data_IF_874224088664
#
_entry.id   IF_874224088664
#
_cell.length_a   1.000
_cell.length_b   1.000
_cell.length_c   1.000
_cell.angle_alpha   90.00
_cell.angle_beta   90.00
_cell.angle_gamma   90.00
#
_symmetry.space_group_name_H-M   'P 1'
#
loop_
_entity.id
_entity.type
_entity.pdbx_description
1 polymer ?
#
# COMPACT_ATOMS: atom_id res chain seq x y z
N UNK A 1 -32.95 13.02 -0.66
CA UNK A 1 -32.03 12.47 -0.54
C UNK A 1 -31.31 12.99 0.40
N UNK A 2 -31.23 12.12 1.85
CA UNK A 2 -29.97 12.68 3.04
C UNK A 2 -28.80 12.56 2.41
N UNK A 3 -27.83 13.49 2.27
CA UNK A 3 -26.78 13.52 2.02
C UNK A 3 -25.75 12.02 3.89
N UNK A 4 -25.78 10.34 3.24
CA UNK A 4 -26.19 9.75 3.87
C UNK A 4 -24.36 9.52 3.50
N UNK A 5 -24.16 10.02 5.60
CA UNK A 5 -22.51 9.18 5.92
C UNK A 5 -22.34 8.17 5.16
N UNK A 6 -21.31 7.33 4.56
CA UNK A 6 -20.94 5.90 4.26
C UNK A 6 -21.07 5.66 5.90
N UNK A 7 -21.68 4.04 6.28
CA UNK A 7 -20.94 3.40 7.64
C UNK A 7 -19.89 3.04 7.59
N UNK A 8 -19.48 2.45 8.61
CA UNK A 8 -17.37 2.31 8.60
C UNK A 8 -17.30 1.15 8.03
N UNK A 9 -18.66 -0.17 8.11
CA UNK A 9 -18.61 -0.98 7.32
C UNK A 9 -18.78 -0.83 5.75
N UNK A 10 -19.72 0.43 5.20
CA UNK A 10 -19.44 0.14 3.73
C UNK A 10 -18.17 0.66 3.07
N UNK A 11 -17.55 1.88 4.05
CA UNK A 11 -16.55 2.27 4.16
C UNK A 11 -15.46 1.14 3.75
N UNK A 12 -15.35 0.14 4.63
CA UNK A 12 -14.25 -0.96 4.58
C UNK A 12 -14.78 -1.96 3.84
N UNK A 13 -16.17 -2.30 3.08
CA UNK A 13 -16.62 -3.17 1.99
C UNK A 13 -15.75 -2.38 0.41
N UNK A 14 -15.95 -1.41 0.53
CA UNK A 14 -15.56 -0.69 -0.85
C UNK A 14 -14.02 -0.37 -0.68
N UNK A 15 -13.55 -0.22 0.43
CA UNK A 15 -11.88 -0.38 0.25
C UNK A 15 -11.16 -1.78 -0.10
N UNK A 16 -11.60 -2.87 0.59
CA UNK A 16 -11.36 -4.19 0.61
C UNK A 16 -12.03 -4.65 -0.68
N UNK A 17 -12.53 -3.91 -1.69
CA UNK A 17 -12.86 -4.43 -3.19
C UNK A 17 -11.96 -3.68 -3.78
N UNK A 18 -11.67 -2.40 -3.40
CA UNK A 18 -10.50 -2.13 -4.72
C UNK A 18 -9.20 -2.45 -3.88
N UNK A 19 -8.84 -3.04 -2.97
CA UNK A 19 -7.70 -3.45 -2.79
C UNK A 19 -7.77 -4.93 -2.99
N UNK A 20 -8.48 -5.52 -3.43
CA UNK A 20 -8.49 -6.82 -4.42
C UNK A 20 -8.67 -6.49 -6.05
N UNK A 21 -9.11 -5.65 -6.05
CA UNK A 21 -8.98 -5.44 -7.71
C UNK A 21 -7.82 -5.23 -8.08
N UNK A 22 -7.06 -3.72 -7.34
CA UNK A 22 -6.06 -3.47 -7.12
C UNK A 22 -4.73 -4.57 -7.07
N UNK A 23 -4.53 -5.38 -6.05
CA UNK A 23 -3.85 -6.39 -6.41
C UNK A 23 -4.11 -7.37 -7.34
N UNK A 24 -5.00 -7.77 -7.62
CA UNK A 24 -5.10 -8.13 -9.22
C UNK A 24 -4.60 -7.81 -10.57
N UNK A 25 -4.54 -6.35 -10.47
CA UNK A 25 -3.99 -5.62 -11.20
C UNK A 25 -2.83 -5.97 -11.61
N UNK A 26 -1.93 -5.22 -10.35
CA UNK A 26 -0.71 -4.96 -10.12
C UNK A 26 0.44 -6.11 -10.18
N UNK A 27 -0.34 -7.69 -9.74
CA UNK A 27 0.06 -8.99 -10.09
C UNK A 27 0.07 -9.62 -11.54
N UNK A 28 -0.69 -9.14 -12.80
CA UNK A 28 -0.81 -8.44 -14.07
C UNK A 28 -0.08 -7.92 -14.76
N UNK A 29 0.28 -6.68 -13.64
CA UNK A 29 1.47 -5.42 -14.89
C UNK A 29 2.49 -5.54 -13.97
N UNK A 30 3.17 -5.62 -13.09
CA UNK A 30 4.43 -5.62 -12.26
C UNK A 30 4.94 -7.30 -12.87
N UNK A 31 5.75 -7.81 -13.99
CA UNK A 31 5.81 -8.82 -14.23
C UNK A 31 7.56 -8.77 -13.95
N UNK A 32 8.42 -7.50 -13.36
CA UNK A 32 9.62 -7.58 -13.55
C UNK A 32 10.31 -7.03 -11.83
N UNK A 33 11.09 -7.54 -11.26
CA UNK A 33 12.20 -6.59 -10.22
C UNK A 33 12.04 -5.08 -10.04
N UNK A 34 12.75 -4.30 -11.51
CA UNK A 34 12.80 -2.85 -12.06
C UNK A 34 11.32 -2.23 -11.87
N UNK A 35 10.52 -2.99 -12.23
CA UNK A 35 9.10 -2.39 -12.38
C UNK A 35 8.60 -2.34 -10.88
N UNK A 36 8.56 -3.54 -10.07
CA UNK A 36 8.38 -3.29 -9.17
C UNK A 36 9.21 -1.95 -8.06
N UNK A 37 10.48 -2.39 -8.41
CA UNK A 37 11.44 -1.15 -7.71
C UNK A 37 11.14 0.51 -8.33
N UNK A 38 10.65 0.80 -9.46
CA UNK A 38 10.23 1.43 -10.15
C UNK A 38 8.65 2.48 -9.50
N UNK A 39 7.62 1.48 -9.39
CA UNK A 39 6.52 1.15 -8.69
C UNK A 39 6.97 1.84 -7.27
N UNK A 40 7.70 0.93 -6.28
CA UNK A 40 8.55 1.70 -4.60
C UNK A 40 8.45 3.19 -4.84
N UNK A 41 9.88 3.24 -5.65
CA UNK A 41 9.84 4.70 -5.71
C UNK A 41 9.24 5.69 -6.20
N UNK A 42 8.25 5.87 -6.87
CA UNK A 42 6.88 6.77 -6.88
C UNK A 42 6.23 7.18 -5.85
N UNK A 43 5.84 5.79 -5.03
CA UNK A 43 4.73 5.86 -4.08
C UNK A 43 5.57 5.97 -2.89
N UNK A 44 7.14 6.03 -2.81
CA UNK A 44 8.02 6.71 -1.21
C UNK A 44 7.88 8.14 -1.48
N UNK A 45 7.70 8.71 -2.59
CA UNK A 45 7.57 9.97 -2.39
C UNK A 45 6.48 10.48 -1.79
N UNK A 46 5.36 9.77 -1.72
CA UNK A 46 4.03 10.30 -1.40
C UNK A 46 3.59 9.91 -0.09
N UNK A 47 4.69 9.17 0.81
CA UNK A 47 4.16 8.33 2.26
C UNK A 47 5.71 8.60 3.10
N UNK A 48 4.93 9.52 4.22
CA UNK A 48 6.16 9.30 4.87
C UNK A 48 7.09 8.16 5.87
N UNK A 49 8.47 8.06 5.87
CA UNK A 49 9.02 7.04 6.06
C UNK A 49 8.57 6.19 7.62
N UNK A 50 8.59 5.20 7.34
CA UNK A 50 8.14 4.41 8.97
C UNK A 50 8.79 4.95 10.27
N UNK A 51 10.15 5.88 10.57
CA UNK A 51 10.74 5.98 11.49
C UNK A 51 10.16 7.49 11.90
N UNK A 52 9.43 6.76 13.39
CA UNK A 52 9.22 7.68 14.14
C UNK A 52 10.63 8.44 15.22
N UNK A 53 11.34 9.85 14.41
CA UNK A 53 11.53 10.80 15.01
C UNK A 53 10.50 11.16 15.96
N UNK A 54 9.68 10.72 16.54
CA UNK A 54 8.71 11.15 17.73
C UNK A 54 9.57 11.91 18.62
N UNK A 55 9.32 13.14 18.63
CA UNK A 55 9.81 14.26 19.07
C UNK A 55 9.32 13.99 21.30
N UNK A 56 9.88 13.60 21.74
CA UNK A 56 8.81 13.39 22.91
C UNK A 56 8.16 14.54 23.08
N UNK A 57 7.01 14.87 22.85
CA UNK A 57 5.89 15.85 23.28
C UNK A 57 5.37 16.37 21.57
N UNK A 58 5.54 16.25 20.34
CA UNK A 58 4.65 16.31 19.41
C UNK A 58 3.13 16.02 19.45
N UNK A 59 1.97 16.27 19.80
CA UNK A 59 1.09 15.93 19.20
C UNK A 59 0.97 15.81 18.27
N UNK A 60 0.22 14.29 17.73
CA UNK A 60 0.13 13.55 16.11
C UNK A 60 -0.89 15.12 16.14
N UNK A 61 -0.34 15.38 14.56
CA UNK A 61 -1.49 16.30 14.36
C UNK A 61 -2.55 15.19 13.31
N UNK A 62 -3.94 15.72 13.42
CA UNK A 62 -5.28 14.87 12.61
C UNK A 62 -4.67 14.16 10.92
N UNK A 63 -3.85 14.71 10.77
CA UNK A 63 -3.14 14.47 9.34
C UNK A 63 -2.48 13.49 9.17
N UNK A 64 -1.43 12.86 10.31
CA UNK A 64 -0.90 12.03 10.20
C UNK A 64 -1.09 10.22 10.21
N UNK A 65 -2.29 10.26 11.05
CA UNK A 65 -3.21 8.77 11.11
C UNK A 65 -3.61 8.82 9.46
N UNK A 66 -4.21 9.79 9.10
CA UNK A 66 -4.74 8.79 7.07
C UNK A 66 -3.08 8.69 6.49
N UNK A 67 -2.23 9.26 6.55
CA UNK A 67 -0.47 8.97 6.02
C UNK A 67 -0.36 8.13 6.46
N UNK A 68 -0.14 7.76 7.45
CA UNK A 68 0.23 5.95 8.12
C UNK A 68 -0.75 5.16 7.50
N UNK A 69 -2.42 5.16 8.19
CA UNK A 69 -3.18 4.32 7.31
C UNK A 69 -2.58 3.62 5.97
N UNK A 70 -2.46 4.76 5.04
CA UNK A 70 -2.14 5.01 3.04
C UNK A 70 -0.90 4.35 2.99
N UNK A 71 -0.06 4.85 4.10
CA UNK A 71 1.57 3.71 3.95
C UNK A 71 1.21 2.23 4.34
N UNK A 72 0.64 2.16 5.43
CA UNK A 72 0.38 0.39 5.91
C UNK A 72 -0.32 -0.16 4.52
N UNK A 73 -1.52 0.14 3.82
CA UNK A 73 -2.24 -0.18 2.47
C UNK A 73 -1.49 -0.31 1.69
N UNK A 74 -0.77 0.49 0.97
CA UNK A 74 0.70 0.21 -0.06
C UNK A 74 1.46 -0.99 0.28
N UNK A 75 1.80 -0.97 1.49
CA UNK A 75 2.69 -2.16 1.76
C UNK A 75 1.96 -3.65 1.49
N UNK A 76 1.00 -3.65 2.16
CA UNK A 76 0.04 -5.19 2.07
C UNK A 76 0.04 -5.19 0.77
N UNK A 77 -0.16 -4.05 -0.21
CA UNK A 77 -0.22 -4.57 -1.99
C UNK A 77 0.87 -4.98 -2.73
N UNK A 78 2.08 -4.42 -2.06
CA UNK A 78 3.45 -4.64 -2.39
C UNK A 78 4.19 -6.04 -2.21
N UNK A 79 4.05 -6.36 -1.11
CA UNK A 79 4.41 -7.67 -0.31
C UNK A 79 4.29 -9.09 -0.98
N UNK A 80 3.07 -8.89 -1.34
CA UNK A 80 2.80 -10.42 -2.40
C UNK A 80 3.39 -10.12 -3.41
N UNK A 81 3.39 -9.33 -4.46
CA UNK A 81 4.62 -9.34 -5.55
C UNK A 81 6.32 -9.27 -5.42
N UNK A 82 6.69 -8.53 -4.22
CA UNK A 82 7.90 -9.54 -3.75
C UNK A 82 8.37 -10.83 -3.92
N UNK A 83 7.57 -10.94 -2.62
CA UNK A 83 7.22 -12.46 -2.85
C UNK A 83 7.52 -13.48 -4.30
N UNK A 84 6.32 -13.25 -5.26
CA UNK A 84 6.03 -13.86 -6.28
C UNK A 84 7.19 -13.61 -7.08
N UNK A 85 7.39 -12.39 -7.36
CA UNK A 85 9.21 -11.80 -8.13
C UNK A 85 10.58 -12.40 -7.49
N UNK A 86 10.44 -13.02 -6.35
CA UNK A 86 11.72 -13.55 -5.75
C UNK A 86 11.58 -15.07 -6.10
N UNK A 87 10.32 -15.56 -5.95
CA UNK A 87 10.49 -16.92 -6.39
C UNK A 87 10.55 -17.62 -7.80
N UNK A 88 10.35 -16.42 -8.64
CA UNK A 88 10.26 -16.53 -10.14
C UNK A 88 11.91 -16.48 -10.79
N UNK A 89 12.90 -15.30 -9.25
CA UNK A 89 14.23 -15.69 -9.94
C UNK A 89 14.91 -16.81 -9.86
N UNK A 90 14.39 -17.50 -8.63
CA UNK A 90 15.17 -18.54 -7.89
C UNK A 90 14.56 -19.66 -8.95
N UNK A 91 14.07 -19.94 -9.36
CA UNK A 91 13.37 -21.08 -10.47
C UNK A 91 14.50 -20.51 -11.58
N UNK A 92 14.45 -19.69 -11.99
CA UNK A 92 14.89 -19.20 -13.54
C UNK A 92 16.75 -19.63 -13.15
N UNK A 93 17.45 -19.41 -11.93
CA UNK A 93 18.55 -19.74 -12.07
C UNK A 93 18.73 -20.78 -11.88
N UNK A 94 17.98 -22.06 -11.59
CA UNK A 94 18.14 -23.54 -11.78
C UNK A 94 18.17 -24.12 -13.51
#
# INVERSE_FOLDING_TARGET
MSNGELSNFDLEGRLSAQRQVLAWLLARTITSPEALSDLKSHLDQAIPPRDHQEDPGAVPDDGYAPLAAAGFEVRLLLEPLEHKLSERRVQADK
#
